data_IF_313151058245
#
_entry.id   IF_313151058245
#
_cell.length_a   1.000
_cell.length_b   1.000
_cell.length_c   1.000
_cell.angle_alpha   90.00
_cell.angle_beta   90.00
_cell.angle_gamma   90.00
#
_symmetry.space_group_name_H-M   'P 1'
#
loop_
_entity.id
_entity.type
_entity.pdbx_description
1 polymer ?
#
# COMPACT_ATOMS: atom_id res chain seq x y z
N UNK A 1 -41.87 -24.69 -0.10
CA UNK A 1 -41.60 -23.44 0.20
C UNK A 1 -39.91 -23.75 -0.34
N UNK A 2 -40.14 -22.87 -1.28
CA UNK A 2 -38.66 -22.59 -2.33
C UNK A 2 -38.33 -21.64 -1.61
N UNK A 3 -37.06 -21.43 -0.50
CA UNK A 3 -36.41 -20.45 -0.40
C UNK A 3 -35.32 -19.59 -1.41
N UNK A 4 -35.94 -18.34 -1.85
CA UNK A 4 -35.27 -17.64 -3.18
C UNK A 4 -34.14 -16.23 -2.42
N UNK A 5 -33.17 -16.54 -2.47
CA UNK A 5 -32.02 -15.58 -1.75
C UNK A 5 -32.62 -14.11 -2.95
N UNK A 6 -32.67 -13.36 -2.39
CA UNK A 6 -32.46 -12.35 -3.45
C UNK A 6 -32.02 -11.23 -3.29
N UNK A 7 -31.04 -10.51 -3.37
CA UNK A 7 -29.80 -9.42 -3.21
C UNK A 7 -30.90 -8.32 -2.36
N UNK A 8 -30.25 -8.08 -1.14
CA UNK A 8 -30.33 -6.47 -0.58
C UNK A 8 -30.48 -5.56 -1.60
N UNK A 9 -31.42 -4.61 -1.75
CA UNK A 9 -31.28 -3.09 -2.57
C UNK A 9 -29.99 -2.61 -1.07
N UNK A 10 -30.48 -2.23 -0.21
CA UNK A 10 -29.20 -1.37 0.73
C UNK A 10 -28.87 -2.16 1.57
N UNK A 11 -27.14 -1.68 1.63
CA UNK A 11 -26.48 -2.83 2.93
C UNK A 11 -26.75 -2.46 4.09
N UNK A 12 -26.85 -3.80 4.64
CA UNK A 12 -27.14 -3.60 6.34
C UNK A 12 -26.42 -2.41 7.43
N UNK A 13 -27.04 -1.19 8.14
CA UNK A 13 -26.72 -0.28 8.82
C UNK A 13 -25.49 -1.43 10.04
N UNK A 14 -26.08 -1.82 10.06
CA UNK A 14 -25.69 -3.51 11.35
C UNK A 14 -24.38 -3.68 11.05
N UNK A 15 -24.84 -4.45 9.67
CA UNK A 15 -23.42 -5.13 9.35
C UNK A 15 -22.36 -4.54 8.74
N UNK A 16 -22.74 -3.35 8.24
CA UNK A 16 -21.39 -2.39 8.16
C UNK A 16 -20.70 -1.85 9.04
N UNK A 17 -21.22 -1.94 10.32
CA UNK A 17 -20.55 -2.01 11.46
C UNK A 17 -19.63 -2.74 12.11
N UNK A 18 -20.12 -4.16 11.80
CA UNK A 18 -19.97 -5.57 12.60
C UNK A 18 -19.14 -5.73 11.49
N UNK A 19 -18.96 -5.96 10.42
CA UNK A 19 -17.81 -6.22 9.21
C UNK A 19 -16.51 -6.51 9.37
N UNK A 20 -16.27 -5.23 10.24
CA UNK A 20 -14.71 -5.03 10.32
C UNK A 20 -14.46 -5.63 11.99
N UNK A 21 -15.46 -5.77 12.51
CA UNK A 21 -15.30 -6.92 14.09
C UNK A 21 -14.97 -7.33 13.73
N UNK A 22 -15.97 -8.89 13.05
CA UNK A 22 -15.87 -9.76 12.67
C UNK A 22 -14.55 -10.11 12.08
N UNK A 23 -14.19 -9.49 11.05
CA UNK A 23 -13.21 -9.71 9.94
C UNK A 23 -11.77 -9.30 11.35
N UNK A 24 -12.00 -8.59 12.12
CA UNK A 24 -10.57 -8.42 13.26
C UNK A 24 -10.65 -9.60 14.21
N UNK A 25 -11.99 -10.31 14.25
CA UNK A 25 -12.16 -11.08 15.28
C UNK A 25 -11.99 -12.46 14.98
N UNK A 26 -12.32 -12.82 13.49
CA UNK A 26 -11.83 -14.21 12.80
C UNK A 26 -10.06 -14.01 12.19
N UNK A 27 -9.87 -12.70 12.15
CA UNK A 27 -8.12 -12.91 12.06
C UNK A 27 -7.14 -13.31 13.29
N UNK A 28 -8.03 -12.80 14.52
CA UNK A 28 -7.48 -13.12 15.80
C UNK A 28 -7.76 -14.35 16.18
N UNK A 29 -8.55 -15.51 16.06
CA UNK A 29 -9.12 -16.27 16.04
C UNK A 29 -8.39 -17.51 14.94
N UNK A 30 -7.74 -17.00 13.68
CA UNK A 30 -6.93 -17.42 12.70
C UNK A 30 -5.85 -17.58 13.35
N UNK A 31 -5.25 -16.47 13.37
CA UNK A 31 -3.84 -16.41 13.77
C UNK A 31 -3.20 -17.21 15.10
N UNK A 32 -4.50 -17.11 16.37
CA UNK A 32 -4.01 -17.85 16.75
C UNK A 32 -3.78 -19.45 16.86
N UNK A 33 -4.96 -20.03 15.77
CA UNK A 33 -4.87 -21.41 15.57
C UNK A 33 -3.26 -21.64 14.81
N UNK A 34 -3.04 -20.85 14.35
CA UNK A 34 -1.83 -20.50 12.68
C UNK A 34 -0.56 -21.36 14.08
N UNK A 35 -0.42 -20.31 15.28
CA UNK A 35 0.59 -20.43 16.02
C UNK A 35 0.23 -21.61 17.33
N UNK A 36 -0.94 -21.52 17.58
CA UNK A 36 -1.16 -22.85 17.97
C UNK A 36 -0.69 -24.58 17.68
N UNK A 37 -1.23 -24.48 16.27
CA UNK A 37 -0.58 -25.31 15.28
C UNK A 37 1.13 -25.59 14.99
N UNK A 38 1.63 -24.29 15.07
CA UNK A 38 3.19 -24.01 14.99
C UNK A 38 3.37 -24.18 16.21
N UNK A 39 3.00 -24.64 17.46
CA UNK A 39 3.43 -25.27 18.34
C UNK A 39 4.43 -23.78 19.18
N UNK A 40 4.07 -22.77 18.80
CA UNK A 40 4.29 -21.35 19.54
C UNK A 40 3.39 -21.45 20.27
N UNK A 41 3.83 -20.32 21.85
CA UNK A 41 2.62 -19.90 22.60
C UNK A 41 1.46 -19.06 21.68
N UNK A 42 0.14 -19.31 21.32
CA UNK A 42 -0.12 -18.31 20.87
C UNK A 42 -0.48 -16.62 21.44
N UNK A 43 -0.73 -17.01 22.81
CA UNK A 43 -1.06 -15.81 23.65
C UNK A 43 0.03 -14.35 23.20
N UNK A 44 1.16 -15.36 23.85
CA UNK A 44 2.47 -14.44 23.44
C UNK A 44 2.50 -13.86 22.18
N UNK A 45 2.05 -14.92 20.86
CA UNK A 45 2.09 -14.44 19.35
C UNK A 45 1.39 -13.18 19.30
N UNK A 46 -0.06 -13.62 19.50
CA UNK A 46 -0.58 -12.22 19.44
C UNK A 46 -0.07 -11.01 19.82
N UNK A 47 0.41 -10.95 21.34
CA UNK A 47 0.72 -9.91 22.08
C UNK A 47 1.82 -9.17 21.36
N UNK A 48 2.88 -10.01 20.67
CA UNK A 48 4.00 -9.44 19.80
C UNK A 48 3.63 -8.58 18.68
N UNK A 49 2.01 -9.52 18.36
CA UNK A 49 1.80 -9.05 16.74
C UNK A 49 0.94 -7.39 17.11
N UNK A 50 -0.11 -7.28 18.27
CA UNK A 50 -1.26 -6.30 18.50
C UNK A 50 -0.51 -5.38 18.97
N UNK A 51 -0.21 -6.02 20.53
CA UNK A 51 0.27 -5.18 21.50
C UNK A 51 1.45 -4.54 21.69
N UNK A 52 2.47 -5.04 21.28
CA UNK A 52 4.37 -4.53 21.29
C UNK A 52 4.25 -3.91 20.46
N UNK A 53 3.81 -3.95 19.07
CA UNK A 53 4.15 -2.59 18.26
C UNK A 53 3.49 -1.38 18.97
N UNK A 54 2.76 -0.94 19.85
CA UNK A 54 2.22 0.07 20.62
C UNK A 54 2.47 0.61 21.86
N UNK A 55 3.56 -0.59 22.29
CA UNK A 55 4.30 -0.41 23.91
C UNK A 55 5.55 0.19 24.44
N UNK A 56 6.40 -0.09 22.67
CA UNK A 56 7.39 -0.18 22.86
C UNK A 56 7.95 2.29 21.95
N UNK A 57 8.77 2.71 22.41
CA UNK A 57 8.85 3.88 21.81
C UNK A 57 9.48 3.61 20.43
N UNK A 58 10.52 2.93 20.02
CA UNK A 58 11.10 2.27 18.74
C UNK A 58 9.78 1.99 17.50
N UNK A 59 8.73 1.02 17.90
CA UNK A 59 7.97 -0.08 17.19
C UNK A 59 6.90 0.90 16.79
N UNK A 60 6.59 2.36 17.34
CA UNK A 60 5.22 3.23 17.39
C UNK A 60 5.99 4.18 16.21
N UNK A 61 7.14 4.55 16.34
CA UNK A 61 7.65 5.17 15.14
C UNK A 61 7.52 4.38 13.67
N UNK A 62 7.84 3.01 13.61
CA UNK A 62 7.93 2.09 12.75
C UNK A 62 6.90 2.16 12.40
N UNK A 63 5.78 1.58 13.60
CA UNK A 63 4.33 2.24 12.62
C UNK A 63 3.72 3.26 12.12
N UNK A 64 3.88 4.52 12.37
CA UNK A 64 4.04 5.70 11.66
C UNK A 64 4.72 6.03 10.82
N UNK A 65 5.81 4.85 10.33
CA UNK A 65 6.33 5.53 9.21
C UNK A 65 5.92 4.34 8.04
N UNK A 66 5.39 3.08 8.46
CA UNK A 66 4.41 2.41 7.71
C UNK A 66 3.01 3.01 7.75
N UNK A 67 2.55 3.45 8.53
CA UNK A 67 1.07 3.73 8.42
C UNK A 67 0.86 5.35 7.28
N UNK A 68 1.69 5.86 7.80
CA UNK A 68 1.63 7.28 6.42
C UNK A 68 1.47 7.16 5.30
N UNK A 69 2.01 6.44 4.27
CA UNK A 69 2.09 6.56 3.16
C UNK A 69 0.45 5.31 2.99
N UNK A 70 0.37 4.29 3.71
CA UNK A 70 -0.74 3.56 3.72
C UNK A 70 -2.30 4.95 3.53
N UNK A 71 -2.12 5.07 4.53
CA UNK A 71 -3.01 6.56 4.84
C UNK A 71 -3.11 7.72 3.92
N UNK A 72 -2.24 7.90 2.87
CA UNK A 72 -1.69 8.82 1.79
C UNK A 72 -2.77 8.49 1.01
N UNK A 73 -2.11 6.95 0.18
CA UNK A 73 -2.80 6.56 -0.61
C UNK A 73 -4.26 6.34 -0.35
N UNK A 74 -4.95 5.84 0.67
CA UNK A 74 -6.59 5.42 0.65
C UNK A 74 -6.95 7.05 0.82
N UNK A 75 -6.34 7.85 0.88
CA UNK A 75 -7.12 9.14 1.25
C UNK A 75 -6.96 10.10 -0.56
N UNK A 76 -5.82 9.58 -1.22
CA UNK A 76 -5.84 9.71 -2.66
C UNK A 76 -6.77 9.27 -3.10
N UNK A 77 -6.88 7.69 -3.34
CA UNK A 77 -8.11 6.50 -3.90
C UNK A 77 -9.15 7.18 -3.37
N UNK A 78 -9.91 7.58 -2.13
CA UNK A 78 -11.32 7.82 -1.85
C UNK A 78 -11.20 9.11 -2.82
N UNK A 79 -10.32 10.02 -3.29
CA UNK A 79 -10.91 11.25 -4.04
C UNK A 79 -10.92 10.93 -5.12
N UNK A 80 -9.97 9.96 -5.78
CA UNK A 80 -10.59 9.61 -6.93
C UNK A 80 -11.66 8.49 -7.47
N UNK A 81 -12.23 8.09 -6.54
CA UNK A 81 -13.11 7.02 -6.41
C UNK A 81 -14.37 8.00 -6.48
N UNK A 82 -14.59 8.97 -5.91
CA UNK A 82 -16.16 10.25 -6.13
C UNK A 82 -15.97 10.42 -7.52
N UNK A 83 -14.84 10.50 -8.42
CA UNK A 83 -15.27 10.50 -9.93
C UNK A 83 -15.56 9.11 -10.54
N UNK A 84 -16.43 7.97 -10.13
CA UNK A 84 -15.96 6.79 -10.61
C UNK A 84 -14.73 6.30 -11.40
N UNK A 85 -13.46 6.64 -10.99
CA UNK A 85 -12.29 5.95 -11.60
C UNK A 85 -11.78 4.87 -10.69
N UNK A 86 -11.53 4.05 -11.26
CA UNK A 86 -10.99 2.87 -10.35
C UNK A 86 -9.72 2.32 -10.61
N UNK A 87 -8.95 3.34 -10.00
CA UNK A 87 -7.61 2.64 -9.84
C UNK A 87 -6.92 2.10 -8.71
N UNK A 88 -6.50 0.66 -9.06
CA UNK A 88 -6.06 -0.18 -8.63
C UNK A 88 -4.43 -0.17 -8.12
N UNK A 89 -3.19 0.31 -9.52
CA UNK A 89 -2.54 0.78 -9.65
C UNK A 89 -1.56 1.41 -8.60
N UNK A 90 -1.85 2.05 -7.16
CA UNK A 90 -1.76 2.77 -6.40
C UNK A 90 -0.21 2.41 -5.67
N UNK A 91 -0.01 0.86 -6.19
CA UNK A 91 0.92 0.46 -5.45
C UNK A 91 2.13 0.74 -6.31
N UNK A 92 1.49 0.47 -7.67
CA UNK A 92 2.80 0.91 -8.65
C UNK A 92 3.29 2.45 -8.95
N UNK A 93 2.36 3.33 -8.37
CA UNK A 93 2.74 4.58 -8.07
C UNK A 93 3.53 4.88 -6.72
N UNK A 94 3.32 4.41 -5.95
CA UNK A 94 3.74 4.77 -4.81
C UNK A 94 5.62 3.74 -4.57
N UNK A 95 5.75 2.59 -5.67
CA UNK A 95 7.04 2.54 -5.83
C UNK A 95 7.45 2.77 -6.67
N UNK A 96 7.06 3.72 -7.91
CA UNK A 96 7.74 4.52 -8.55
C UNK A 96 7.97 6.14 -7.95
N UNK A 97 7.06 6.34 -7.39
CA UNK A 97 7.24 7.35 -6.95
C UNK A 97 9.06 7.12 -5.49
N UNK A 98 8.82 6.36 -4.93
CA UNK A 98 10.13 6.12 -3.83
C UNK A 98 11.32 5.70 -4.63
N UNK A 99 11.56 5.41 -6.02
CA UNK A 99 12.10 5.34 -6.88
C UNK A 99 12.93 6.84 -7.53
N UNK A 100 11.74 7.82 -7.52
CA UNK A 100 12.23 8.44 -7.63
C UNK A 100 12.62 9.92 -6.60
N UNK A 101 11.89 9.41 -5.49
CA UNK A 101 12.55 10.17 -4.27
C UNK A 101 13.88 9.77 -4.03
N UNK A 102 13.85 8.19 -3.95
CA UNK A 102 15.42 7.77 -3.36
C UNK A 102 16.40 8.18 -4.08
N UNK A 103 16.26 8.42 -6.11
CA UNK A 103 17.55 8.35 -6.60
C UNK A 103 18.21 10.11 -5.89
N UNK A 104 18.00 11.18 -5.22
CA UNK A 104 18.51 11.63 -4.79
C UNK A 104 19.83 11.14 -3.85
N UNK A 105 19.31 10.85 -2.55
CA UNK A 105 20.45 10.36 -1.66
C UNK A 105 21.09 9.19 -1.95
N UNK A 106 20.80 8.24 -3.20
CA UNK A 106 21.48 7.49 -3.85
C UNK A 106 22.25 8.03 -4.68
N UNK A 107 22.27 8.74 -5.50
CA UNK A 107 22.98 9.05 -6.93
C UNK A 107 23.60 10.51 -6.58
N UNK A 108 23.43 11.05 -5.32
CA UNK A 108 24.01 12.33 -4.56
C UNK A 108 24.10 12.40 -3.48
N UNK A 109 24.91 11.02 -2.67
CA UNK A 109 24.78 11.13 -1.15
C UNK A 109 25.27 12.17 -0.57
N UNK A 110 26.33 12.81 -1.11
CA UNK A 110 26.66 13.78 -0.31
C UNK A 110 26.14 14.96 0.19
N UNK A 111 24.44 15.37 -0.65
CA UNK A 111 23.30 16.20 -0.54
C UNK A 111 23.15 16.29 0.46
N UNK A 112 23.32 16.23 1.64
CA UNK A 112 22.72 16.05 2.86
C UNK A 112 22.41 17.44 3.31
N UNK A 113 21.42 18.12 2.76
CA UNK A 113 20.75 19.57 3.94
C UNK A 113 19.40 19.39 3.72
N UNK A 114 18.90 20.43 4.17
CA UNK A 114 18.03 20.51 5.15
C UNK A 114 16.87 20.28 3.70
N UNK A 115 17.33 20.98 2.80
CA UNK A 115 16.35 20.42 1.13
C UNK A 115 16.35 19.55 0.86
N UNK A 116 17.07 18.54 1.26
CA UNK A 116 16.85 16.70 0.93
C UNK A 116 15.93 16.18 1.18
N UNK A 117 15.65 16.74 2.03
CA UNK A 117 13.93 15.76 2.27
C UNK A 117 12.66 16.22 1.72
N UNK A 118 12.74 17.90 1.53
CA UNK A 118 11.48 18.24 0.94
C UNK A 118 11.45 17.74 -0.44
N UNK A 119 13.02 17.64 -1.22
CA UNK A 119 12.73 17.49 -2.60
C UNK A 119 12.22 15.81 -2.78
N UNK A 120 12.92 15.20 -2.05
CA UNK A 120 12.52 14.00 -1.94
C UNK A 120 10.94 13.48 -2.07
N UNK A 121 10.36 14.26 -1.54
CA UNK A 121 8.69 14.42 -0.92
C UNK A 121 8.30 14.58 -2.37
N UNK A 122 8.72 15.84 -3.05
CA UNK A 122 8.59 16.44 -4.30
C UNK A 122 8.76 15.47 -5.75
N UNK A 123 10.00 14.93 -5.81
CA UNK A 123 10.02 13.72 -6.77
C UNK A 123 9.38 12.82 -6.17
N UNK A 124 9.07 11.95 -5.01
CA UNK A 124 8.46 11.20 -5.05
C UNK A 124 7.05 11.24 -5.33
N UNK A 125 5.95 12.54 -4.95
CA UNK A 125 4.70 13.04 -5.48
C UNK A 125 4.27 13.08 -6.99
N UNK A 126 5.99 13.85 -7.42
CA UNK A 126 6.04 13.81 -9.02
C UNK A 126 5.98 12.35 -9.86
N UNK A 127 6.78 11.73 -9.28
CA UNK A 127 6.81 10.24 -9.61
C UNK A 127 5.75 9.28 -9.70
N UNK A 128 5.16 9.68 -8.42
CA UNK A 128 3.43 9.04 -8.53
C UNK A 128 2.62 9.55 -9.40
N UNK A 129 2.41 10.52 -9.57
CA UNK A 129 1.85 11.34 -10.58
C UNK A 129 1.68 11.14 -11.88
N UNK A 130 3.06 10.97 -12.27
CA UNK A 130 3.16 10.52 -13.62
C UNK A 130 3.49 9.37 -14.31
N UNK A 131 3.36 8.56 -12.74
CA UNK A 131 2.93 7.10 -13.62
C UNK A 131 1.76 6.87 -13.05
N UNK A 132 1.11 7.58 -12.88
CA UNK A 132 -0.38 7.27 -12.68
C UNK A 132 -1.44 7.87 -13.64
N UNK A 133 -0.75 8.73 -14.18
CA UNK A 133 -1.26 9.47 -15.64
C UNK A 133 -1.13 8.55 -16.81
N UNK A 134 -0.18 7.67 -16.63
CA UNK A 134 0.02 6.49 -18.19
C UNK A 134 -1.22 5.67 -18.37
N UNK A 135 -2.31 4.97 -17.12
CA UNK A 135 -3.34 4.70 -17.30
C UNK A 135 -4.35 5.28 -17.90
N UNK A 136 -4.62 6.51 -16.78
CA UNK A 136 -5.39 7.87 -17.68
C UNK A 136 -5.57 8.40 -19.29
N UNK A 137 -3.96 8.54 -19.65
CA UNK A 137 -3.75 8.86 -21.01
C UNK A 137 -5.09 7.67 -21.86
N UNK A 138 -3.94 6.02 -21.40
CA UNK A 138 -4.50 5.12 -22.27
C UNK A 138 -6.16 4.76 -22.00
N UNK A 139 -6.74 5.17 -21.13
CA UNK A 139 -8.23 5.18 -21.04
C UNK A 139 -9.14 6.51 -21.85
N UNK A 140 -8.75 7.22 -21.60
CA UNK A 140 -9.04 8.80 -22.05
C UNK A 140 -8.64 8.64 -23.81
N UNK A 141 -7.65 8.34 -24.28
CA UNK A 141 -7.47 8.55 -25.82
C UNK A 141 -7.90 7.29 -26.40
N UNK A 142 -7.64 6.15 -25.96
CA UNK A 142 -7.68 4.49 -26.72
C UNK A 142 -8.99 3.78 -26.15
N UNK A 143 -9.22 4.19 -25.02
CA UNK A 143 -10.78 3.89 -24.46
C UNK A 143 -10.75 2.28 -23.69
N UNK A 144 -9.35 2.22 -23.11
CA UNK A 144 -8.73 1.14 -22.72
C UNK A 144 -9.42 1.13 -21.36
N UNK A 145 -9.20 -0.19 -20.65
CA UNK A 145 -9.66 -0.28 -19.25
C UNK A 145 -8.74 -0.17 -18.17
N UNK A 146 -9.07 0.74 -17.42
CA UNK A 146 -8.42 1.38 -16.72
C UNK A 146 -7.57 0.51 -15.18
N UNK A 147 -8.81 -0.36 -14.98
CA UNK A 147 -8.87 -1.56 -13.79
C UNK A 147 -7.79 -2.52 -14.52
N UNK A 148 -7.73 -3.05 -15.84
CA UNK A 148 -6.51 -3.78 -16.40
C UNK A 148 -4.97 -3.25 -16.69
N UNK A 149 -5.43 -2.17 -16.90
CA UNK A 149 -4.07 -1.27 -17.35
C UNK A 149 -3.22 -0.40 -16.00
N UNK A 150 -3.89 0.00 -15.03
CA UNK A 150 -3.55 0.21 -13.44
C UNK A 150 -2.90 -1.41 -13.03
N UNK A 151 -3.42 -2.38 -12.86
CA UNK A 151 -2.75 -3.23 -12.59
C UNK A 151 -1.20 -3.85 -12.54
N UNK A 152 -1.58 -4.20 -14.66
CA UNK A 152 -0.36 -4.27 -15.21
C UNK A 152 0.54 -3.52 -14.84
N UNK A 153 0.60 -2.45 -14.79
CA UNK A 153 1.53 -1.30 -14.17
C UNK A 153 2.33 -1.29 -12.44
N UNK A 154 1.59 -2.06 -11.80
CA UNK A 154 1.66 -2.57 -10.63
C UNK A 154 2.93 -3.36 -11.15
N UNK A 155 2.42 -4.47 -11.82
CA UNK A 155 3.93 -5.40 -12.12
C UNK A 155 5.41 -4.66 -12.54
N UNK A 156 4.99 -3.74 -13.36
CA UNK A 156 5.76 -3.19 -14.10
C UNK A 156 6.71 -2.58 -13.76
N UNK A 157 6.44 -1.67 -12.58
CA UNK A 157 6.84 -0.85 -11.27
C UNK A 157 7.86 -1.69 -10.73
N UNK A 158 6.95 -2.50 -10.39
CA UNK A 158 8.07 -3.92 -9.13
C UNK A 158 9.29 -4.55 -9.56
N UNK A 159 9.08 -4.89 -10.88
CA UNK A 159 10.25 -5.15 -11.66
C UNK A 159 10.74 -4.31 -11.82
N UNK A 160 10.59 -3.00 -12.32
CA UNK A 160 11.46 -2.00 -12.57
C UNK A 160 12.68 -1.63 -11.45
N UNK A 161 11.77 -1.74 -10.29
CA UNK A 161 12.07 -1.61 -8.72
C UNK A 161 13.37 -2.81 -8.50
N UNK A 162 13.13 -4.19 -8.68
CA UNK A 162 13.66 -4.86 -8.51
C UNK A 162 14.89 -4.99 -9.98
N UNK A 163 14.79 -4.93 -10.96
CA UNK A 163 16.23 -4.29 -11.62
C UNK A 163 16.66 -2.92 -11.00
N UNK A 164 16.35 -1.96 -10.71
CA UNK A 164 17.32 -1.26 -10.66
C UNK A 164 18.32 -1.15 -9.19
N UNK A 165 17.37 -2.04 -8.12
CA UNK A 165 18.24 -2.64 -6.90
C UNK A 165 19.22 -3.06 -6.99
N UNK A 166 18.81 -4.04 -7.77
CA UNK A 166 19.96 -5.17 -8.41
C UNK A 166 21.10 -5.26 -9.01
N UNK A 167 20.57 -4.33 -10.70
CA UNK A 167 21.27 -3.87 -10.91
C UNK A 167 22.60 -2.31 -10.47
N UNK A 168 21.80 -1.44 -11.65
CA UNK A 168 22.61 0.39 -11.26
C UNK A 168 22.51 0.69 -10.28
N UNK A 169 21.92 0.46 -9.14
CA UNK A 169 21.72 0.99 -8.15
C UNK A 169 21.86 0.17 -7.05
N UNK A 170 22.53 -0.93 -6.93
CA UNK A 170 23.36 -2.15 -6.40
C UNK A 170 24.82 -1.26 -5.69
N UNK A 171 24.91 -1.31 -4.15
CA UNK A 171 25.82 -1.00 -3.41
C UNK A 171 27.17 -2.23 -4.11
N UNK A 172 27.80 -1.05 -4.77
CA UNK A 172 29.17 -1.80 -5.08
C UNK A 172 29.69 -2.58 -3.99
N UNK A 173 30.09 -1.90 -2.87
CA UNK A 173 30.66 -2.93 -1.48
C UNK A 173 29.84 -4.07 -1.27
N UNK A 174 28.41 -4.20 -1.55
CA UNK A 174 27.71 -5.80 -1.11
C UNK A 174 27.33 -6.56 -2.07
#
# INVERSE_FOLDING_TARGET
>A
MRLELVRRPEPSRWMAVLSPLIAVALTVATTFVIFALYGVDPFRGLYIYFVAPLTEGWSREELVVKATPLILIAAGLAVAYLSNNWNIGAEGQFTIGVIAGSAIPILAPDFQTFATLPLMLIMGALGGALYGTIPALLKTRFGTNEILTSLMLVYVSLLFLDWIVRGPWRDPMA
#
